data_IF_090993450200
#
_entry.id   IF_090993450200
#
_cell.length_a   1.000
_cell.length_b   1.000
_cell.length_c   1.000
_cell.angle_alpha   90.00
_cell.angle_beta   90.00
_cell.angle_gamma   90.00
#
_symmetry.space_group_name_H-M   'P 1'
#
loop_
_entity.id
_entity.type
_entity.pdbx_description
1 polymer ?
#
# COMPACT_ATOMS: atom_id res chain seq x y z
N UNK A 1 -5.58 -26.28 53.80
CA UNK A 1 -3.97 -26.14 52.97
C UNK A 1 -4.34 -25.30 51.99
N UNK A 2 -4.37 -23.66 51.98
CA UNK A 2 -4.60 -23.13 50.54
C UNK A 2 -3.82 -22.87 49.19
N UNK A 3 -4.30 -23.81 48.72
CA UNK A 3 -3.52 -23.63 47.29
C UNK A 3 -3.03 -22.38 46.74
N UNK A 4 -1.98 -21.48 46.59
CA UNK A 4 -1.56 -20.02 46.10
C UNK A 4 -1.37 -20.98 44.55
N UNK A 5 -2.20 -20.51 43.59
CA UNK A 5 -1.86 -20.12 41.90
C UNK A 5 -0.99 -19.08 41.85
N UNK A 6 0.13 -19.28 40.80
CA UNK A 6 1.04 -17.95 41.03
C UNK A 6 0.46 -17.18 39.62
N UNK A 7 0.17 -16.10 39.86
CA UNK A 7 -0.20 -15.09 38.92
C UNK A 7 0.46 -14.61 38.23
N UNK A 8 0.38 -14.78 36.72
CA UNK A 8 1.01 -14.67 35.86
C UNK A 8 1.33 -12.90 35.10
N UNK A 9 2.49 -12.48 35.09
CA UNK A 9 2.74 -11.26 35.40
C UNK A 9 1.68 -10.47 33.92
N UNK A 10 1.19 -9.80 34.40
CA UNK A 10 -0.24 -9.13 32.75
C UNK A 10 1.37 -8.52 32.49
N UNK A 11 2.10 -8.74 31.31
CA UNK A 11 2.75 -7.82 30.49
C UNK A 11 2.28 -6.92 29.83
N UNK A 12 2.36 -5.29 30.53
CA UNK A 12 1.27 -4.30 29.77
C UNK A 12 1.68 -4.30 27.98
N UNK A 13 1.39 -4.97 27.40
CA UNK A 13 1.91 -4.64 26.13
C UNK A 13 1.05 -3.24 25.04
N UNK A 14 2.25 -2.49 25.45
CA UNK A 14 2.43 -1.44 25.58
C UNK A 14 2.17 -1.01 24.36
N UNK A 15 1.97 0.71 24.37
CA UNK A 15 1.89 1.31 23.60
C UNK A 15 2.17 1.30 22.02
N UNK A 16 2.81 0.24 21.73
CA UNK A 16 3.33 -0.50 20.50
C UNK A 16 2.39 -0.47 19.80
N UNK A 17 1.54 -1.36 20.50
CA UNK A 17 0.27 -1.86 20.02
C UNK A 17 -1.35 -1.51 19.61
N UNK A 18 -0.80 -0.47 20.06
CA UNK A 18 -2.02 0.61 19.96
C UNK A 18 -1.22 1.52 18.94
N UNK A 19 -0.32 2.13 18.58
CA UNK A 19 0.55 2.30 17.33
C UNK A 19 0.53 1.48 16.12
N UNK A 20 0.90 0.37 16.23
CA UNK A 20 0.33 -0.39 15.43
C UNK A 20 -1.05 -0.41 14.59
N UNK A 21 -1.72 -1.06 15.68
CA UNK A 21 -3.00 -0.62 15.22
C UNK A 21 -3.45 0.88 14.27
N UNK A 22 -2.91 2.06 15.11
CA UNK A 22 -3.45 3.08 14.24
C UNK A 22 -2.44 3.23 13.09
N UNK A 23 -1.41 2.80 12.68
CA UNK A 23 -0.64 2.85 11.68
C UNK A 23 -1.40 2.01 10.24
N UNK A 24 -1.85 0.80 11.17
CA UNK A 24 -2.36 -0.17 9.88
C UNK A 24 -4.68 0.60 9.51
N UNK A 25 -4.38 1.23 10.53
CA UNK A 25 -6.15 1.34 10.14
C UNK A 25 -6.37 2.72 9.91
N UNK A 26 -5.27 3.92 10.28
CA UNK A 26 -5.10 5.00 9.37
C UNK A 26 -4.36 5.81 8.69
N UNK A 27 -2.97 5.24 9.22
CA UNK A 27 -2.02 5.72 8.22
C UNK A 27 -1.84 5.26 6.79
N UNK A 28 -1.66 3.99 6.81
CA UNK A 28 -1.88 2.76 5.30
C UNK A 28 -2.83 3.08 4.83
N UNK A 29 -3.98 3.10 4.97
CA UNK A 29 -5.34 3.30 4.13
C UNK A 29 -5.26 4.95 3.77
N UNK A 30 -4.84 5.90 4.49
CA UNK A 30 -4.97 7.12 4.23
C UNK A 30 -3.63 7.21 2.55
N UNK A 31 -2.58 6.70 3.19
CA UNK A 31 -1.43 6.61 1.67
C UNK A 31 -2.08 5.98 0.78
N UNK A 32 -2.91 4.69 0.72
CA UNK A 32 -2.70 4.42 0.19
C UNK A 32 -4.22 4.72 -0.85
N UNK A 33 -5.43 5.58 -0.06
CA UNK A 33 -6.20 6.56 -0.61
C UNK A 33 -5.49 7.69 -1.24
N UNK A 34 -4.27 8.21 -0.96
CA UNK A 34 -3.50 9.20 -1.66
C UNK A 34 -3.26 8.73 -2.83
N UNK A 35 -2.52 8.11 -2.87
CA UNK A 35 -1.91 7.06 -4.33
C UNK A 35 -3.29 6.74 -5.17
N UNK A 36 -4.34 6.73 -4.67
CA UNK A 36 -5.66 6.64 -5.54
C UNK A 36 -6.30 7.75 -6.11
N UNK A 37 -6.51 8.55 -4.94
CA UNK A 37 -6.73 9.84 -5.74
C UNK A 37 -5.63 10.65 -6.47
N UNK A 38 -4.57 10.68 -6.27
CA UNK A 38 -3.74 11.12 -7.58
C UNK A 38 -3.75 10.38 -8.86
N UNK A 39 -3.95 9.10 -8.53
CA UNK A 39 -4.16 8.47 -9.77
C UNK A 39 -5.30 8.96 -10.95
N UNK A 40 -6.61 9.29 -9.73
CA UNK A 40 -7.34 9.44 -10.57
C UNK A 40 -8.08 11.28 -11.01
N UNK A 41 -7.08 11.63 -10.44
CA UNK A 41 -7.04 13.42 -10.30
C UNK A 41 -6.12 13.07 -11.93
N UNK A 42 -5.08 12.77 -11.92
CA UNK A 42 -4.06 12.56 -13.36
C UNK A 42 -4.76 12.10 -14.56
N UNK A 43 -5.51 11.30 -14.17
CA UNK A 43 -6.55 10.20 -14.88
C UNK A 43 -6.23 9.60 -16.62
N UNK A 44 -4.76 9.83 -16.47
CA UNK A 44 -3.83 9.39 -17.73
C UNK A 44 -3.06 8.10 -17.59
N UNK A 45 -3.42 7.25 -18.28
CA UNK A 45 -3.18 6.11 -18.14
C UNK A 45 -1.86 5.93 -18.41
N UNK A 46 -1.07 6.75 -19.18
CA UNK A 46 0.47 6.42 -19.75
C UNK A 46 1.25 7.33 -18.51
N UNK A 47 0.80 7.54 -17.66
CA UNK A 47 1.62 7.64 -16.65
C UNK A 47 2.16 6.84 -15.32
N UNK A 48 1.10 5.35 -15.85
CA UNK A 48 1.64 4.43 -15.11
C UNK A 48 3.28 4.01 -14.96
N UNK A 49 3.40 3.45 -13.99
CA UNK A 49 4.89 2.59 -14.38
C UNK A 49 4.65 1.25 -15.37
N UNK A 50 6.33 1.27 -16.44
CA UNK A 50 6.18 0.69 -17.11
C UNK A 50 6.23 -0.73 -17.09
N UNK A 51 6.41 -1.08 -16.31
CA UNK A 51 6.27 -2.55 -15.77
C UNK A 51 4.76 -3.16 -15.75
N UNK A 52 4.12 -1.67 -15.24
CA UNK A 52 2.83 -2.25 -15.20
C UNK A 52 1.79 -2.41 -17.13
N UNK A 53 2.26 -1.30 -17.67
CA UNK A 53 2.00 -0.68 -18.94
C UNK A 53 2.02 -2.25 -19.70
N UNK A 54 3.35 -2.64 -19.61
CA UNK A 54 3.76 -3.66 -20.68
C UNK A 54 3.57 -4.86 -20.06
N UNK A 55 3.00 -4.99 -18.78
CA UNK A 55 2.11 -6.04 -18.44
C UNK A 55 1.14 -6.15 -18.92
N UNK A 56 0.08 -4.87 -18.77
CA UNK A 56 -1.04 -5.10 -19.53
C UNK A 56 -1.01 -4.94 -21.03
N UNK A 57 -0.32 -4.76 -22.00
CA UNK A 57 -0.13 -5.20 -23.23
C UNK A 57 0.18 -6.32 -23.47
N UNK A 58 0.95 -6.65 -23.14
CA UNK A 58 0.94 -8.69 -22.90
C UNK A 58 -0.48 -8.98 -22.91
N UNK A 59 -1.24 -8.59 -21.93
CA UNK A 59 -2.14 -9.38 -21.42
C UNK A 59 -2.97 -9.22 -22.84
N UNK A 60 -3.42 -7.97 -23.43
CA UNK A 60 -4.12 -7.31 -24.26
C UNK A 60 -5.23 -6.64 -23.43
N UNK A 61 -4.95 -5.94 -22.57
CA UNK A 61 -6.03 -5.38 -21.63
C UNK A 61 -6.19 -3.80 -21.84
N UNK A 62 -6.91 -2.81 -22.26
CA UNK A 62 -6.90 -1.60 -22.29
C UNK A 62 -6.29 -0.85 -20.91
N UNK A 63 -5.34 0.27 -21.60
CA UNK A 63 -4.66 0.80 -20.26
C UNK A 63 -5.32 2.12 -19.04
N UNK A 64 -6.50 2.55 -20.13
CA UNK A 64 -7.72 3.06 -18.82
C UNK A 64 -8.50 1.84 -18.49
N UNK A 65 -8.70 0.78 -18.99
CA UNK A 65 -9.23 -0.41 -18.39
C UNK A 65 -8.67 -1.12 -16.78
N UNK A 66 -7.00 -0.72 -16.91
CA UNK A 66 -5.90 -1.47 -16.21
C UNK A 66 -6.32 -0.41 -14.90
N UNK A 67 -5.75 0.97 -15.53
CA UNK A 67 -5.87 2.45 -14.54
C UNK A 67 -6.93 2.19 -13.49
N UNK A 68 -8.15 1.98 -14.13
CA UNK A 68 -9.80 1.59 -13.79
C UNK A 68 -9.50 0.48 -12.41
N UNK A 69 -9.05 -0.56 -12.70
CA UNK A 69 -8.73 -1.39 -11.71
C UNK A 69 -8.09 -1.58 -10.88
N UNK A 70 -6.84 -0.97 -11.19
CA UNK A 70 -5.40 -0.14 -10.38
C UNK A 70 -6.58 0.86 -8.99
N UNK A 71 -7.18 1.73 -9.76
CA UNK A 71 -7.54 2.81 -8.44
C UNK A 71 -9.19 1.73 -7.79
N UNK A 72 -9.25 1.40 -8.42
CA UNK A 72 -10.28 0.02 -8.22
C UNK A 72 -10.41 -0.65 -6.85
N UNK A 73 -9.07 -1.05 -7.27
CA UNK A 73 -8.27 -2.11 -5.89
C UNK A 73 -7.86 -1.23 -5.18
N UNK A 74 -7.40 -0.01 -4.84
CA UNK A 74 -6.77 0.85 -3.92
C UNK A 74 -7.99 1.19 -3.39
N UNK A 75 -8.81 1.57 -3.62
CA UNK A 75 -9.77 2.06 -2.78
C UNK A 75 -10.23 0.98 -2.23
N UNK A 76 -11.08 -0.46 -2.60
CA UNK A 76 -11.37 -1.50 -2.09
C UNK A 76 -10.28 -1.42 -1.15
N UNK A 77 -9.00 -1.62 -1.41
CA UNK A 77 -8.24 -2.05 -0.08
C UNK A 77 -8.39 -1.25 1.06
N UNK A 78 -8.14 0.02 0.81
CA UNK A 78 -8.30 0.96 1.87
C UNK A 78 -9.87 1.02 2.48
N UNK A 79 -11.01 0.95 2.34
CA UNK A 79 -11.84 0.32 2.46
C UNK A 79 -12.26 -0.82 3.39
N UNK A 80 -11.19 -2.07 3.09
CA UNK A 80 -11.50 -3.54 3.68
C UNK A 80 -10.80 -2.90 4.80
N UNK A 81 -8.87 -1.91 4.87
CA UNK A 81 -8.31 -1.87 5.93
C UNK A 81 -9.31 -0.74 6.69
N UNK A 82 -10.20 0.08 6.76
CA UNK A 82 -11.23 0.50 7.47
C UNK A 82 -12.24 -0.15 8.15
N UNK A 83 -12.94 -0.67 7.29
CA UNK A 83 -13.90 -1.53 7.60
C UNK A 83 -13.77 -3.18 8.40
N UNK A 84 -12.93 -3.77 8.19
CA UNK A 84 -12.40 -4.99 7.97
C UNK A 84 -11.23 -4.92 9.27
N UNK A 85 -11.45 -4.76 10.47
CA UNK A 85 -10.65 -4.56 11.48
C UNK A 85 -9.37 -6.20 11.47
N UNK A 86 -9.95 -7.29 11.33
CA UNK A 86 -9.18 -8.08 11.14
C UNK A 86 -8.41 -8.51 9.76
N UNK A 87 -8.81 -7.96 8.57
CA UNK A 87 -7.95 -8.08 7.29
C UNK A 87 -7.02 -6.70 7.69
N UNK A 88 -7.18 -5.77 8.22
CA UNK A 88 -6.21 -4.75 7.93
C UNK A 88 -4.73 -4.75 7.77
N UNK A 89 -4.39 -5.56 9.02
CA UNK A 89 -3.28 -5.93 8.86
C UNK A 89 -2.43 -6.70 7.67
N UNK A 90 -3.13 -7.90 7.36
CA UNK A 90 -2.42 -8.31 6.13
C UNK A 90 -2.88 -7.63 4.74
N UNK A 91 -3.44 -7.39 4.66
CA UNK A 91 -4.21 -6.18 3.56
C UNK A 91 -2.99 -4.88 3.51
N UNK A 92 -3.01 -4.56 4.41
CA UNK A 92 -1.70 -3.26 4.42
C UNK A 92 -0.63 -3.95 4.12
N UNK A 93 -0.06 -5.02 4.67
CA UNK A 93 1.18 -5.75 3.75
C UNK A 93 1.64 -6.18 2.64
N UNK A 94 -0.02 -6.75 2.24
CA UNK A 94 -0.08 -7.19 0.92
C UNK A 94 0.50 -5.77 -0.45
N UNK A 95 -0.56 -4.95 -0.05
CA UNK A 95 -0.72 -3.34 -0.49
C UNK A 95 0.71 -3.00 -0.74
N UNK A 96 1.33 -2.75 0.35
CA UNK A 96 2.79 -2.23 0.49
C UNK A 96 3.54 -3.18 0.03
N UNK A 97 3.70 -4.28 0.14
CA UNK A 97 4.55 -5.01 -0.99
C UNK A 97 4.48 -5.04 -2.12
N UNK A 98 3.13 -4.77 -2.70
CA UNK A 98 3.47 -4.70 -4.47
C UNK A 98 3.60 -3.13 -4.57
N UNK A 99 3.14 -2.42 -4.08
CA UNK A 99 3.85 -1.48 -4.14
C UNK A 99 5.10 -1.06 -4.22
N UNK A 100 6.10 -1.49 -3.41
CA UNK A 100 7.72 -2.32 -3.24
C UNK A 100 7.63 -2.87 -4.79
N UNK A 101 7.59 -3.64 -4.93
CA UNK A 101 7.47 -4.52 -5.99
C UNK A 101 7.61 -3.70 -7.37
N UNK A 102 6.54 -2.73 -7.63
CA UNK A 102 6.34 -2.16 -8.73
C UNK A 102 7.32 -1.02 -8.86
N UNK A 103 8.09 -0.52 -7.47
CA UNK A 103 8.74 0.68 -7.17
C UNK A 103 10.22 -0.14 -7.52
N UNK A 104 10.36 -1.37 -7.13
CA UNK A 104 11.81 -1.63 -7.60
C UNK A 104 11.77 -2.56 -8.67
N UNK A 105 10.70 -2.85 -9.57
CA UNK A 105 10.71 -3.10 -11.05
C UNK A 105 11.02 -1.85 -12.06
N UNK A 106 10.35 -0.46 -11.19
CA UNK A 106 10.70 0.30 -12.15
C UNK A 106 12.49 0.99 -11.65
N UNK A 107 12.59 1.19 -10.47
CA UNK A 107 14.19 1.26 -10.63
C UNK A 107 15.23 0.34 -11.38
N UNK A 108 15.31 -0.61 -11.40
CA UNK A 108 15.84 -1.76 -12.31
C UNK A 108 15.74 -1.63 -13.53
N UNK A 109 14.73 -0.51 -13.90
CA UNK A 109 14.70 0.00 -15.97
C UNK A 109 15.64 1.34 -15.96
N UNK A 110 15.76 1.76 -14.15
CA UNK A 110 16.41 3.32 -14.08
C UNK A 110 15.41 4.95 -14.50
N UNK A 111 14.56 4.23 -14.27
CA UNK A 111 13.15 5.18 -14.66
C UNK A 111 13.60 6.34 -13.25
N UNK A 112 13.37 7.90 -13.58
CA UNK A 112 13.61 8.70 -12.62
C UNK A 112 12.53 9.00 -11.72
N UNK A 113 10.94 8.41 -12.21
CA UNK A 113 9.58 9.08 -11.59
C UNK A 113 8.69 7.33 -11.90
N UNK A 114 8.60 6.86 -10.69
CA UNK A 114 7.32 5.73 -10.10
C UNK A 114 6.04 5.97 -11.67
N UNK A 115 5.71 7.11 -11.58
CA UNK A 115 4.27 7.42 -12.06
C UNK A 115 3.58 6.97 -11.08
N UNK A 116 3.20 6.00 -10.19
CA UNK A 116 2.50 5.50 -9.01
C UNK A 116 1.43 6.64 -7.97
N UNK A 117 2.26 7.68 -8.29
CA UNK A 117 1.46 8.61 -7.66
C UNK A 117 1.03 9.92 -8.74
N UNK A 118 1.31 9.62 -10.04
CA UNK A 118 0.97 10.18 -11.09
C UNK A 118 2.43 11.19 -11.40
N UNK A 119 2.35 12.36 -12.69
CA UNK A 119 3.37 13.33 -13.11
C UNK A 119 3.95 13.65 -12.13
N UNK A 120 3.64 14.03 -10.73
CA UNK A 120 4.72 14.60 -10.21
C UNK A 120 5.12 13.53 -8.86
N UNK A 121 5.33 12.34 -9.24
CA UNK A 121 5.76 11.41 -7.81
C UNK A 121 7.42 11.75 -7.87
N UNK A 122 7.26 11.65 -6.50
CA UNK A 122 8.52 11.60 -6.29
C UNK A 122 9.44 10.41 -6.35
N UNK A 123 10.97 10.40 -6.85
CA UNK A 123 11.97 9.77 -6.44
C UNK A 123 11.70 8.23 -6.30
N UNK A 124 11.64 7.14 -6.77
CA UNK A 124 11.31 5.86 -7.06
C UNK A 124 11.95 5.35 -5.28
N UNK A 125 13.38 5.77 -5.10
CA UNK A 125 14.11 5.45 -4.25
C UNK A 125 12.98 5.94 -2.58
N UNK A 126 12.83 7.30 -2.90
CA UNK A 126 12.12 7.82 -1.79
C UNK A 126 10.98 6.81 -1.43
N UNK A 127 9.94 6.63 -2.27
CA UNK A 127 8.75 6.18 -1.84
C UNK A 127 8.90 4.86 -1.89
N UNK A 128 10.15 4.12 -2.11
CA UNK A 128 10.60 3.06 -1.78
C UNK A 128 10.48 3.08 0.07
N UNK A 129 11.65 3.97 0.40
CA UNK A 129 11.52 4.23 1.33
C UNK A 129 10.23 4.72 2.48
N UNK A 130 9.41 5.24 2.22
CA UNK A 130 8.24 4.80 2.59
C UNK A 130 7.33 3.74 3.21
N UNK A 131 7.28 3.61 2.17
CA UNK A 131 6.43 2.13 1.91
C UNK A 131 6.69 1.23 2.58
N UNK A 132 8.41 0.51 2.52
CA UNK A 132 9.25 0.35 3.29
C UNK A 132 9.47 0.56 4.79
N UNK A 133 8.89 1.57 5.67
CA UNK A 133 8.67 1.98 6.93
C UNK A 133 6.90 2.14 7.76
N UNK A 134 6.51 2.12 6.41
CA UNK A 134 4.71 1.68 6.93
C UNK A 134 4.87 0.14 6.71
#
# INVERSE_FOLDING_TARGET
MPTSTPESPVTPLSPLRRAGRILTRLVVPAWVLTGAVFKLLEGNPGLLPRNILLAGDKMGIDLDLLLAILIGLEIFAAAVMLFLARFARPMAVFMLAVFCLVLIGEMARGNTSCGCLGGHSPPPWLMLGVDGVL
#
